data_IF_409099070097
#
_entry.id   IF_409099070097
#
_cell.length_a   1.000
_cell.length_b   1.000
_cell.length_c   1.000
_cell.angle_alpha   90.00
_cell.angle_beta   90.00
_cell.angle_gamma   90.00
#
_symmetry.space_group_name_H-M   'P 1'
#
loop_
_entity.id
_entity.type
_entity.pdbx_description
1 polymer ?
#
# COMPACT_ATOMS: atom_id res chain seq x y z
N UNK A 1 11.04 -11.15 8.23
CA UNK A 1 11.36 -12.99 7.27
C UNK A 1 9.83 -12.51 6.15
N UNK A 2 9.91 -12.28 4.45
CA UNK A 2 8.84 -12.37 3.78
C UNK A 2 8.22 -14.27 4.35
N UNK A 3 7.35 -14.23 4.57
CA UNK A 3 5.97 -14.99 5.19
C UNK A 3 5.33 -15.46 3.57
N UNK A 4 5.48 -16.16 3.58
CA UNK A 4 4.86 -17.33 1.95
C UNK A 4 3.49 -17.26 2.24
N UNK A 5 2.34 -16.12 1.85
CA UNK A 5 0.93 -16.62 1.36
C UNK A 5 0.66 -17.56 0.50
N UNK A 6 -0.60 -17.59 1.15
CA UNK A 6 -1.10 -19.14 -0.26
C UNK A 6 -1.42 -18.27 -1.33
N UNK A 7 -2.15 -16.96 -1.03
CA UNK A 7 -2.79 -16.45 -2.02
C UNK A 7 -1.70 -15.49 -3.42
N UNK A 8 -2.17 -15.98 -4.61
CA UNK A 8 -1.34 -15.75 -5.62
C UNK A 8 -1.99 -14.71 -6.54
N UNK A 9 -1.21 -13.78 -7.10
CA UNK A 9 -1.51 -12.16 -7.63
C UNK A 9 -1.11 -12.45 -9.36
N UNK A 10 -1.60 -13.32 -10.08
CA UNK A 10 -1.41 -14.04 -11.40
C UNK A 10 -2.11 -12.30 -12.13
N UNK A 11 -0.98 -11.84 -13.00
CA UNK A 11 -1.24 -10.78 -14.16
C UNK A 11 -2.73 -11.32 -14.67
N UNK A 12 -3.77 -10.98 -14.55
CA UNK A 12 -4.80 -11.03 -15.43
C UNK A 12 -5.57 -9.70 -16.17
N UNK A 13 -5.59 -9.87 -17.62
CA UNK A 13 -5.94 -9.08 -18.48
C UNK A 13 -7.46 -8.42 -18.43
N UNK A 14 -7.52 -7.16 -18.46
CA UNK A 14 -9.30 -6.53 -19.20
C UNK A 14 -9.51 -6.24 -17.74
N UNK A 15 -10.94 -5.59 -17.91
CA UNK A 15 -11.28 -4.59 -16.71
C UNK A 15 -12.72 -5.25 -16.01
N UNK A 16 -13.04 -4.99 -14.97
CA UNK A 16 -13.93 -5.04 -14.08
C UNK A 16 -14.94 -4.68 -15.09
N UNK A 17 -15.97 -5.25 -15.04
CA UNK A 17 -17.31 -4.75 -15.85
C UNK A 17 -18.21 -3.28 -15.09
N UNK A 18 -18.68 -2.51 -15.68
CA UNK A 18 -19.07 -1.36 -14.95
C UNK A 18 -20.21 -1.51 -13.82
N UNK A 19 -21.45 -2.77 -14.75
CA UNK A 19 -22.18 -2.48 -13.13
C UNK A 19 -21.83 -3.53 -11.67
N UNK A 20 -20.35 -4.46 -12.00
CA UNK A 20 -19.87 -4.58 -10.99
C UNK A 20 -18.98 -3.66 -10.43
N UNK A 21 -18.40 -2.86 -10.93
CA UNK A 21 -17.65 -1.55 -10.00
C UNK A 21 -18.73 -0.68 -9.35
N UNK A 22 -20.15 -0.44 -10.12
CA UNK A 22 -21.36 0.18 -9.52
C UNK A 22 -21.82 -0.75 -7.75
N UNK A 23 -21.98 -2.04 -8.42
CA UNK A 23 -22.13 -2.48 -6.87
C UNK A 23 -21.72 -2.35 -5.58
N UNK A 24 -20.03 -3.25 -6.26
CA UNK A 24 -18.81 -2.60 -5.23
C UNK A 24 -18.74 -0.95 -4.51
N UNK A 25 -19.08 -0.37 -4.96
CA UNK A 25 -18.89 1.25 -4.80
C UNK A 25 -19.52 1.23 -3.69
N UNK A 26 -21.07 0.87 -3.81
CA UNK A 26 -22.26 0.40 -2.86
C UNK A 26 -21.94 0.32 -1.72
N UNK A 27 -21.48 -1.12 -1.54
CA UNK A 27 -21.32 -2.25 -0.46
C UNK A 27 -19.89 -1.97 -0.57
N UNK A 28 -18.79 -1.61 -0.20
CA UNK A 28 -17.51 -0.75 -0.37
C UNK A 28 -18.23 0.60 0.77
N UNK A 29 -18.96 1.17 0.73
CA UNK A 29 -19.60 2.28 1.26
C UNK A 29 -20.20 2.04 2.50
N UNK A 30 -20.94 1.12 2.46
CA UNK A 30 -21.86 0.31 3.87
C UNK A 30 -20.90 -0.20 4.82
N UNK A 31 -20.08 -1.00 3.91
CA UNK A 31 -19.12 -1.58 5.16
C UNK A 31 -18.17 -0.86 5.43
N UNK A 32 -17.47 0.15 4.91
CA UNK A 32 -16.36 0.99 5.56
C UNK A 32 -17.09 1.92 6.70
N UNK A 33 -18.19 2.09 6.36
CA UNK A 33 -19.45 2.94 7.17
C UNK A 33 -19.57 2.22 8.61
N UNK A 34 -19.97 0.88 8.63
CA UNK A 34 -20.53 0.08 9.43
C UNK A 34 -18.58 -0.11 10.44
N UNK A 35 -18.06 -0.56 9.75
CA UNK A 35 -16.65 -0.92 10.26
C UNK A 35 -16.03 0.87 11.26
N UNK A 36 -16.14 1.82 10.40
CA UNK A 36 -15.83 3.19 11.17
C UNK A 36 -16.68 3.70 12.11
N UNK A 37 -18.03 3.31 11.67
CA UNK A 37 -18.55 3.90 13.13
C UNK A 37 -18.42 2.86 14.31
N UNK A 38 -18.21 1.43 13.97
CA UNK A 38 -17.80 1.03 15.40
C UNK A 38 -16.76 0.56 16.03
N UNK A 39 -15.65 0.57 15.24
CA UNK A 39 -14.26 0.52 15.54
C UNK A 39 -13.39 1.96 15.61
N UNK A 40 -14.02 2.64 14.53
CA UNK A 40 -12.91 3.82 13.81
C UNK A 40 -11.99 3.81 12.66
N UNK A 41 -11.58 4.99 12.52
CA UNK A 41 -10.83 5.11 11.17
C UNK A 41 -9.54 4.12 11.33
N UNK A 42 -8.99 4.22 12.60
CA UNK A 42 -7.61 3.03 12.77
C UNK A 42 -7.89 2.20 12.76
N UNK A 43 -8.68 1.44 12.85
CA UNK A 43 -8.93 -0.09 13.41
C UNK A 43 -9.62 -0.06 11.10
N UNK A 44 -10.13 0.55 10.63
CA UNK A 44 -10.06 0.48 8.71
C UNK A 44 -8.73 0.51 8.22
N UNK A 45 -8.32 1.40 8.53
CA UNK A 45 -6.56 1.41 8.06
C UNK A 45 -5.79 0.26 8.61
N UNK A 46 -5.96 -0.01 9.80
CA UNK A 46 -4.84 -1.21 10.58
C UNK A 46 -5.77 -2.70 9.38
N UNK A 47 -7.06 -3.02 9.53
CA UNK A 47 -7.45 -3.62 8.54
C UNK A 47 -6.84 -3.81 6.86
N UNK A 48 -7.20 -2.56 6.14
CA UNK A 48 -6.45 -2.64 4.53
C UNK A 48 -5.54 -2.81 4.94
N UNK A 49 -4.27 -2.79 5.74
CA UNK A 49 -3.12 -2.89 5.79
C UNK A 49 -2.71 -4.42 5.77
N UNK A 50 -3.77 -5.20 6.49
CA UNK A 50 -3.46 -6.64 6.43
C UNK A 50 -3.66 -7.21 4.90
N UNK A 51 -2.78 -8.00 4.33
CA UNK A 51 -3.01 -8.12 2.97
C UNK A 51 -4.22 -9.68 2.60
N UNK A 52 -4.28 -10.47 3.84
CA UNK A 52 -5.13 -11.03 3.44
C UNK A 52 -6.46 -10.77 3.92
N UNK A 53 -6.60 -9.97 4.88
CA UNK A 53 -7.91 -8.94 4.57
C UNK A 53 -8.64 -8.00 3.61
N UNK A 54 -7.27 -7.21 3.35
CA UNK A 54 -7.62 -6.88 1.94
C UNK A 54 -8.12 -7.64 0.54
N UNK A 55 -7.26 -9.00 0.54
CA UNK A 55 -8.03 -9.78 -0.46
C UNK A 55 -9.28 -10.21 -0.01
N UNK A 56 -9.62 -10.53 1.01
CA UNK A 56 -11.00 -10.92 1.42
C UNK A 56 -12.30 -9.75 1.14
N UNK A 57 -12.22 -8.67 1.56
CA UNK A 57 -12.54 -7.42 0.74
C UNK A 57 -12.56 -7.05 -0.66
N UNK A 58 -11.55 -7.39 -0.99
CA UNK A 58 -12.07 -7.62 -2.70
C UNK A 58 -12.82 -8.26 -2.71
N UNK A 59 -13.09 -10.23 -2.21
CA UNK A 59 -14.05 -10.74 -2.40
C UNK A 59 -15.69 -10.74 -2.23
N UNK A 60 -15.67 -10.21 -0.78
CA UNK A 60 -16.68 -9.63 -0.71
C UNK A 60 -17.76 -8.93 -1.35
N UNK A 61 -16.68 -7.75 -2.19
CA UNK A 61 -17.00 -6.86 -3.14
C UNK A 61 -17.42 -7.25 -4.28
N UNK A 62 -17.44 -8.91 -4.23
CA UNK A 62 -17.67 -9.67 -5.63
C UNK A 62 -16.45 -9.75 -6.99
N UNK A 63 -15.31 -9.47 -6.41
CA UNK A 63 -14.39 -9.60 -7.24
C UNK A 63 -13.22 -10.68 -6.97
N UNK A 64 -12.82 -10.83 -7.92
CA UNK A 64 -12.09 -12.36 -7.78
C UNK A 64 -10.88 -12.57 -6.87
N UNK A 65 -10.84 -13.72 -6.34
CA UNK A 65 -10.01 -14.01 -5.38
C UNK A 65 -8.63 -14.59 -5.17
N UNK A 66 -8.06 -14.66 -6.56
CA UNK A 66 -6.59 -14.89 -7.77
C UNK A 66 -6.53 -13.97 -8.63
N UNK A 67 -6.04 -12.66 -8.31
CA UNK A 67 -6.25 -11.92 -8.96
C UNK A 67 -5.15 -10.64 -8.49
N UNK A 68 -4.36 -10.19 -9.78
CA UNK A 68 -3.74 -9.46 -10.02
C UNK A 68 -4.23 -8.09 -9.93
N UNK A 69 -5.24 -7.89 -10.41
CA UNK A 69 -6.79 -6.95 -10.43
C UNK A 69 -7.14 -6.19 -9.17
N UNK A 70 -7.17 -7.08 -8.46
CA UNK A 70 -7.88 -6.98 -7.06
C UNK A 70 -7.42 -5.84 -6.18
N UNK A 71 -5.75 -5.58 -6.25
CA UNK A 71 -5.55 -4.23 -5.72
C UNK A 71 -5.70 -2.72 -6.07
N UNK A 72 -5.51 -3.07 -7.94
CA UNK A 72 -5.89 -1.77 -8.61
C UNK A 72 -7.49 -1.39 -8.58
N UNK A 73 -8.45 -2.31 -8.71
CA UNK A 73 -10.08 -2.25 -8.01
C UNK A 73 -10.09 -2.26 -7.34
N UNK A 74 -9.57 -2.80 -5.98
CA UNK A 74 -10.64 -2.29 -4.97
C UNK A 74 -9.96 -0.62 -4.21
N UNK A 75 -8.78 -0.80 -4.39
CA UNK A 75 -8.42 0.72 -4.24
C UNK A 75 -9.36 1.68 -4.93
N UNK A 76 -9.22 1.33 -6.17
CA UNK A 76 -10.48 2.21 -7.22
C UNK A 76 -11.56 2.39 -7.22
N UNK A 77 -12.37 1.51 -6.57
CA UNK A 77 -13.37 1.47 -5.35
C UNK A 77 -13.80 1.82 -4.34
N UNK A 78 -12.75 1.80 -3.32
CA UNK A 78 -12.74 2.86 -2.31
C UNK A 78 -12.79 4.24 -2.57
N UNK A 79 -12.09 4.45 -3.25
CA UNK A 79 -11.27 6.14 -3.16
C UNK A 79 -13.07 6.72 -4.13
N UNK A 80 -13.48 5.78 -4.62
CA UNK A 80 -15.15 6.37 -5.18
C UNK A 80 -16.29 6.11 -4.27
N UNK A 81 -16.13 5.00 -3.25
CA UNK A 81 -16.90 4.99 -2.02
C UNK A 81 -16.66 5.64 -0.84
N UNK A 82 -15.55 5.92 -0.62
CA UNK A 82 -15.49 6.63 0.70
C UNK A 82 -15.80 8.04 0.85
N UNK A 83 -16.81 8.65 1.70
CA UNK A 83 -16.61 9.83 1.59
C UNK A 83 -16.30 10.97 3.08
N UNK A 84 -15.31 11.67 2.62
CA UNK A 84 -14.45 12.34 3.53
C UNK A 84 -15.42 12.52 4.80
N UNK A 85 -16.60 13.40 4.69
CA UNK A 85 -17.76 13.66 5.92
C UNK A 85 -18.09 11.90 6.86
N UNK A 86 -18.48 11.47 6.17
CA UNK A 86 -18.79 9.78 6.74
C UNK A 86 -17.93 9.42 7.15
N UNK A 87 -16.74 9.42 6.76
CA UNK A 87 -15.55 8.03 7.20
C UNK A 87 -14.51 8.60 7.33
N UNK A 88 -14.27 10.05 7.51
CA UNK A 88 -12.81 10.77 7.39
C UNK A 88 -11.57 10.34 7.20
N UNK A 89 -12.01 9.53 5.95
CA UNK A 89 -10.67 8.84 5.46
C UNK A 89 -10.88 9.12 3.81
N UNK A 90 -9.31 9.90 3.58
CA UNK A 90 -9.20 10.21 2.23
C UNK A 90 -8.03 9.22 1.33
N UNK A 91 -8.47 8.80 0.36
CA UNK A 91 -7.29 8.61 -0.49
C UNK A 91 -6.83 8.61 -1.56
N UNK A 92 -5.05 9.15 -1.56
CA UNK A 92 -4.15 9.40 -2.75
C UNK A 92 -3.40 8.65 -3.65
N UNK A 93 -3.39 8.73 -4.88
CA UNK A 93 -2.58 8.37 -5.71
C UNK A 93 -3.18 7.09 -6.51
N UNK A 94 -3.25 6.24 -7.08
CA UNK A 94 -4.14 5.06 -7.95
C UNK A 94 -2.69 4.07 -9.23
N UNK A 95 -3.10 4.01 -9.86
CA UNK A 95 -2.60 2.94 -10.99
C UNK A 95 -1.27 3.92 -11.82
N UNK A 96 -0.72 3.81 -12.57
CA UNK A 96 -0.11 4.14 -13.77
C UNK A 96 0.12 5.63 -13.22
N UNK A 97 0.01 6.44 -13.95
CA UNK A 97 0.15 8.12 -14.12
C UNK A 97 -0.04 8.93 -12.92
N UNK A 98 -1.36 7.99 -12.03
CA UNK A 98 -1.81 8.63 -10.91
C UNK A 98 -1.00 8.48 -9.92
N UNK A 99 -0.13 7.60 -10.32
CA UNK A 99 0.89 7.38 -8.88
C UNK A 99 1.87 8.44 -8.39
N UNK A 100 2.12 9.01 -9.27
CA UNK A 100 2.95 10.45 -9.70
C UNK A 100 2.08 11.29 -9.56
N UNK A 101 0.67 11.64 -9.06
CA UNK A 101 -0.33 12.34 -8.66
C UNK A 101 -0.37 12.02 -7.24
N UNK A 102 0.00 11.44 -6.48
CA UNK A 102 0.24 10.98 -5.01
C UNK A 102 0.59 12.24 -4.15
N UNK A 103 1.76 13.12 -4.63
CA UNK A 103 1.83 14.03 -3.57
C UNK A 103 1.32 15.03 -3.84
N UNK A 104 0.62 15.88 -5.04
CA UNK A 104 -0.26 16.58 -4.74
C UNK A 104 -1.64 16.44 -4.16
N UNK A 105 -2.17 14.85 -4.53
CA UNK A 105 -3.44 15.06 -3.63
C UNK A 105 -3.36 14.78 -2.59
N UNK A 106 -2.08 14.31 -1.87
CA UNK A 106 -1.86 14.23 -0.03
C UNK A 106 -2.49 15.57 0.09
N UNK A 107 -1.76 16.80 -0.08
CA UNK A 107 -2.00 18.31 0.56
C UNK A 107 -2.87 18.57 0.24
N UNK A 108 -3.84 18.67 -1.23
CA UNK A 108 -4.97 19.64 -1.57
C UNK A 108 -6.17 18.42 -0.57
N UNK A 109 -5.81 17.01 -0.41
CA UNK A 109 -7.12 16.29 0.23
C UNK A 109 -6.64 16.55 1.85
N UNK A 110 -5.78 16.81 2.10
CA UNK A 110 -5.67 16.55 3.86
C UNK A 110 -5.95 18.33 4.02
N UNK A 111 -5.71 19.52 3.48
CA UNK A 111 -5.99 20.90 3.86
C UNK A 111 -7.86 21.17 3.42
N UNK A 112 -8.19 20.55 2.13
CA UNK A 112 -9.46 20.77 1.99
C UNK A 112 -10.74 19.54 3.00
N UNK A 113 -10.25 18.78 3.53
CA UNK A 113 -11.02 17.70 4.80
C UNK A 113 -11.23 17.77 6.03
N UNK A 114 -9.41 17.95 6.29
CA UNK A 114 -9.40 17.43 7.75
C UNK A 114 -8.04 19.37 8.69
N UNK A 115 -8.37 20.24 7.88
CA UNK A 115 -7.40 21.06 8.06
C UNK A 115 -6.15 20.58 8.92
N UNK A 116 -5.25 19.51 8.80
CA UNK A 116 -4.00 18.85 9.00
C UNK A 116 -3.10 20.06 9.34
N UNK A 117 -2.05 19.87 10.18
CA UNK A 117 -1.07 21.01 10.85
C UNK A 117 -0.37 20.31 9.22
N UNK A 118 0.41 21.37 9.18
CA UNK A 118 1.77 21.42 7.98
C UNK A 118 2.85 20.17 8.34
N UNK A 119 3.16 19.95 9.32
CA UNK A 119 3.99 18.58 10.59
C UNK A 119 3.49 17.75 9.81
N UNK A 120 1.82 17.40 9.94
CA UNK A 120 1.27 16.00 9.54
C UNK A 120 0.82 15.39 8.09
N UNK A 121 0.79 16.99 7.22
CA UNK A 121 0.88 16.73 6.41
C UNK A 121 2.32 16.16 5.22
N UNK A 122 3.45 16.51 6.14
CA UNK A 122 5.37 16.49 5.62
C UNK A 122 4.96 15.35 6.15
N UNK A 123 4.82 14.26 7.24
CA UNK A 123 4.87 13.02 7.67
C UNK A 123 3.97 12.13 6.90
N UNK A 124 3.10 12.59 6.25
CA UNK A 124 2.05 11.91 5.13
C UNK A 124 2.92 11.97 3.57
N UNK A 125 3.20 13.02 3.56
CA UNK A 125 4.48 13.01 1.91
C UNK A 125 5.56 11.88 2.45
N UNK A 126 6.33 12.02 3.23
CA UNK A 126 7.69 11.46 3.70
C UNK A 126 7.09 9.92 4.07
N UNK A 127 5.83 8.99 4.44
CA UNK A 127 5.10 8.20 4.35
C UNK A 127 5.21 7.67 3.08
N UNK A 128 4.37 8.64 2.22
CA UNK A 128 4.35 7.83 1.25
C UNK A 128 5.84 7.55 0.46
N UNK A 129 6.47 8.75 0.52
CA UNK A 129 7.71 8.68 -0.67
C UNK A 129 8.60 7.53 0.28
N UNK A 130 8.88 7.43 1.24
CA UNK A 130 9.96 6.68 2.08
C UNK A 130 8.96 4.60 1.56
N UNK A 131 7.76 4.68 1.42
CA UNK A 131 7.11 3.30 1.00
C UNK A 131 7.36 3.18 -0.26
N UNK A 132 6.82 4.51 -1.11
CA UNK A 132 7.90 4.29 -2.41
C UNK A 132 9.35 3.82 -2.50
N UNK A 133 10.02 3.94 -1.70
CA UNK A 133 11.44 3.83 -2.07
C UNK A 133 11.95 2.58 -1.49
N UNK A 134 11.30 2.19 -0.69
CA UNK A 134 11.46 0.79 0.35
C UNK A 134 11.37 -0.45 -0.40
N UNK A 135 10.29 -0.62 -1.59
CA UNK A 135 9.80 -1.68 -1.85
C UNK A 135 10.72 -1.24 -3.34
N UNK A 136 10.73 -0.17 -3.75
CA UNK A 136 12.03 -0.38 -5.11
C UNK A 136 13.15 -0.90 -4.82
N UNK A 137 13.88 0.21 -3.75
CA UNK A 137 15.41 0.18 -3.42
C UNK A 137 15.89 -1.16 -2.50
N UNK A 138 14.79 -1.61 -1.69
CA UNK A 138 15.37 -1.97 -0.48
C UNK A 138 15.16 -3.78 -0.81
N UNK A 139 13.94 -3.42 -1.21
CA UNK A 139 13.22 -5.13 -1.68
C UNK A 139 14.22 -5.40 -3.21
N UNK A 140 14.85 -6.16 -3.27
CA UNK A 140 15.98 -6.04 -4.77
C UNK A 140 15.17 -7.17 -5.39
N UNK A 141 14.34 -7.32 -6.03
CA UNK A 141 13.64 -8.50 -6.39
C UNK A 141 12.86 -8.56 -8.00
N UNK A 142 13.51 -7.55 -8.41
CA UNK A 142 13.02 -7.53 -10.22
C UNK A 142 12.14 -6.65 -10.58
N UNK A 143 10.96 -6.15 -8.71
CA UNK A 143 9.54 -5.98 -9.54
C UNK A 143 9.32 -4.86 -9.64
N UNK A 144 8.98 -4.10 -11.15
CA UNK A 144 8.09 -3.07 -11.16
C UNK A 144 7.22 -2.33 -10.60
N UNK A 145 7.17 -1.57 -10.18
CA UNK A 145 5.98 -0.80 -9.34
C UNK A 145 5.09 0.11 -10.20
N UNK A 146 3.95 -0.58 -10.01
CA UNK A 146 3.15 0.14 -11.08
C UNK A 146 1.12 0.70 -10.27
N UNK A 147 1.24 0.67 -9.31
CA UNK A 147 0.42 0.96 -8.05
C UNK A 147 0.82 1.27 -6.84
N UNK A 148 0.46 2.46 -6.46
CA UNK A 148 0.76 3.18 -5.00
C UNK A 148 -0.66 3.70 -4.45
N UNK A 149 -0.93 3.89 -3.64
CA UNK A 149 -1.86 4.51 -2.85
C UNK A 149 -1.58 4.71 -1.04
N UNK A 150 -1.78 6.02 -0.86
CA UNK A 150 -1.85 6.14 0.74
C UNK A 150 -3.52 6.55 1.37
N UNK A 151 -3.77 5.83 1.84
CA UNK A 151 -4.86 6.15 2.47
C UNK A 151 -4.98 6.83 4.32
N UNK A 152 -5.39 7.83 4.29
CA UNK A 152 -5.38 8.17 5.71
C UNK A 152 -6.33 9.14 6.35
N UNK A 153 -7.09 9.03 7.21
CA UNK A 153 -7.81 10.15 8.32
C UNK A 153 -7.73 11.50 8.95
N UNK A 154 -7.90 12.00 9.69
CA UNK A 154 -8.42 13.05 9.87
C UNK A 154 -7.19 13.15 11.20
N UNK A 155 -6.39 12.38 11.47
CA UNK A 155 -5.40 12.56 12.94
C UNK A 155 -4.24 12.37 12.30
N UNK A 156 -3.87 11.71 10.60
CA UNK A 156 -2.86 11.70 9.92
C UNK A 156 -2.53 10.24 10.25
N UNK A 157 -3.13 9.30 11.11
CA UNK A 157 -2.95 7.83 10.64
C UNK A 157 -2.97 7.37 8.87
N UNK A 158 -2.09 6.51 8.76
CA UNK A 158 -2.07 5.87 7.65
C UNK A 158 -1.83 4.35 6.85
N UNK A 159 -2.39 4.26 6.30
CA UNK A 159 -1.93 2.81 5.27
C UNK A 159 -1.62 3.27 3.79
N UNK A 160 -0.19 2.32 4.03
CA UNK A 160 0.35 2.66 2.26
C UNK A 160 -0.24 1.10 1.37
N UNK A 161 -0.60 0.98 0.38
CA UNK A 161 -1.05 -0.10 -0.15
C UNK A 161 -0.40 -0.11 -1.70
N UNK A 162 0.49 -0.87 -2.13
CA UNK A 162 1.83 -0.82 -3.49
C UNK A 162 1.32 -2.00 -4.15
N UNK A 163 1.25 -1.82 -5.67
CA UNK A 163 1.66 -3.36 -5.81
C UNK A 163 3.00 -3.35 -7.20
N UNK A 164 3.88 -3.93 -7.20
CA UNK A 164 4.67 -4.38 -7.76
C UNK A 164 4.07 -5.26 -8.86
N UNK A 165 4.52 -5.78 -10.17
CA UNK A 165 5.14 -6.75 -11.21
C UNK A 165 6.32 -7.25 -11.63
N UNK A 166 6.06 -8.29 -12.32
CA UNK A 166 7.22 -9.17 -13.12
C UNK A 166 6.43 -9.51 -14.38
N UNK A 167 6.56 -9.20 -15.19
CA UNK A 167 5.64 -9.20 -16.88
C UNK A 167 6.29 -10.17 -17.11
N UNK A 168 7.34 -10.55 -17.24
CA UNK A 168 7.71 -12.22 -18.03
C UNK A 168 6.94 -13.17 -17.37
N UNK A 169 7.19 -13.17 -16.10
CA UNK A 169 6.71 -14.26 -15.25
C UNK A 169 4.66 -14.04 -14.84
N UNK A 170 4.53 -12.90 -15.52
CA UNK A 170 3.09 -12.30 -15.16
C UNK A 170 2.67 -12.68 -13.53
N UNK A 171 3.23 -12.39 -12.52
CA UNK A 171 3.05 -12.12 -11.55
C UNK A 171 3.11 -10.81 -10.95
N UNK A 172 2.18 -10.51 -9.96
CA UNK A 172 1.97 -9.35 -8.93
C UNK A 172 3.07 -9.28 -7.50
N UNK A 173 3.40 -8.59 -6.71
CA UNK A 173 3.43 -8.41 -5.53
C UNK A 173 3.06 -7.80 -4.85
N UNK A 174 2.16 -7.56 -3.80
CA UNK A 174 1.53 -6.52 -2.75
C UNK A 174 2.04 -6.46 -1.49
N UNK A 175 2.39 -5.18 -1.29
CA UNK A 175 3.43 -4.63 -0.14
C UNK A 175 2.56 -3.58 0.54
N UNK A 176 2.07 -4.13 1.93
CA UNK A 176 1.63 -2.90 2.98
C UNK A 176 2.32 -2.43 3.87
N UNK A 177 1.86 -1.31 4.58
CA UNK A 177 2.34 -0.93 5.58
C UNK A 177 1.29 0.04 5.77
N UNK A 178 1.64 0.46 7.86
CA UNK A 178 0.65 1.10 8.24
C UNK A 178 1.35 1.85 9.66
N UNK A 179 0.69 3.20 9.80
CA UNK A 179 1.63 4.00 10.96
C UNK A 179 1.35 3.37 12.54
N UNK A 180 0.45 2.64 12.19
CA UNK A 180 -0.01 2.26 13.53
C UNK A 180 1.42 0.88 14.24
N UNK A 181 1.98 0.56 13.34
CA UNK A 181 2.96 -0.51 13.35
C UNK A 181 4.60 -0.04 13.27
N UNK A 182 4.29 0.93 12.33
CA UNK A 182 5.66 1.40 11.97
C UNK A 182 6.98 1.76 12.90
N UNK A 183 7.75 1.02 13.09
CA UNK A 183 8.78 1.54 13.87
C UNK A 183 9.86 2.26 13.53
N UNK A 184 10.13 1.80 12.27
CA UNK A 184 11.34 2.03 11.25
C UNK A 184 10.52 1.86 9.86
N UNK A 185 11.06 2.89 8.80
CA UNK A 185 11.03 2.71 7.49
C UNK A 185 12.03 1.73 6.98
N UNK A 186 13.28 1.54 7.63
CA UNK A 186 14.16 0.44 7.23
C UNK A 186 14.96 -1.04 7.72
N UNK A 187 13.66 -1.40 8.64
CA UNK A 187 13.84 -2.65 9.41
C UNK A 187 12.65 -3.10 9.91
N UNK A 188 12.00 -3.78 8.94
CA UNK A 188 11.04 -4.94 8.53
C UNK A 188 9.50 -3.58 8.58
N UNK A 189 9.82 -3.05 7.44
CA UNK A 189 8.51 -2.10 7.90
C UNK A 189 7.23 -2.19 7.33
N UNK A 190 7.23 -3.85 6.60
CA UNK A 190 5.61 -3.86 6.14
C UNK A 190 4.84 -4.65 7.07
N UNK A 191 3.97 -4.40 7.09
CA UNK A 191 2.84 -4.81 8.09
C UNK A 191 2.48 -6.24 6.89
N UNK A 192 2.62 -6.23 5.75
CA UNK A 192 3.02 -7.57 5.00
C UNK A 192 3.15 -7.70 3.54
N UNK A 193 3.65 -8.60 2.84
CA UNK A 193 4.16 -8.43 1.61
C UNK A 193 3.60 -9.83 1.38
N UNK A 194 2.42 -10.08 -0.08
CA UNK A 194 1.82 -10.96 -0.38
C UNK A 194 2.85 -11.23 -1.88
N UNK A 195 2.82 -12.89 -2.20
CA UNK A 195 4.00 -13.06 -3.50
C UNK A 195 4.22 -14.10 -3.48
N UNK A 196 4.07 -15.36 -4.72
CA UNK A 196 3.97 -16.44 -4.93
C UNK A 196 5.39 -17.04 -4.87
N UNK A 197 6.29 -16.38 -5.31
CA UNK A 197 7.65 -16.68 -5.61
C UNK A 197 8.74 -16.42 -4.62
N UNK A 198 9.25 -16.74 -3.38
CA UNK A 198 10.70 -16.37 -2.88
C UNK A 198 11.49 -16.62 -3.87
N UNK A 199 12.32 -15.52 -4.48
CA UNK A 199 13.81 -15.86 -5.44
C UNK A 199 15.03 -16.00 -4.13
N UNK A 200 15.48 -16.94 -4.53
CA UNK A 200 16.43 -17.24 -3.90
C UNK A 200 17.40 -15.81 -3.80
N UNK A 201 17.52 -15.48 -5.11
CA UNK A 201 18.48 -13.91 -5.10
C UNK A 201 17.68 -12.86 -5.24
N UNK A 202 16.90 -12.88 -3.80
CA UNK A 202 15.84 -11.36 -3.40
C UNK A 202 16.97 -10.75 -2.35
N UNK A 203 17.48 -9.88 -2.67
CA UNK A 203 17.50 -9.13 -1.14
C UNK A 203 17.38 -8.48 -0.65
N UNK A 204 16.73 -8.63 0.67
CA UNK A 204 15.96 -8.43 1.29
C UNK A 204 16.73 -7.17 2.84
N UNK A 205 16.84 -5.93 2.12
CA UNK A 205 17.67 -5.13 2.86
C UNK A 205 17.02 -4.68 3.73
N UNK A 206 15.57 -4.99 4.29
CA UNK A 206 15.15 -4.43 5.24
C UNK A 206 14.55 -5.60 6.15
N UNK A 207 15.52 -6.95 6.56
CA UNK A 207 15.67 -7.54 7.21
C UNK A 207 16.25 -6.59 8.48
N UNK A 208 15.93 -7.66 9.80
CA UNK A 208 16.57 -6.68 10.53
C UNK A 208 18.15 -7.82 10.77
N UNK A 209 18.46 -8.85 10.27
CA UNK A 209 19.53 -9.16 9.95
C UNK A 209 20.73 -8.34 8.55
N UNK A 210 20.10 -7.42 7.98
CA UNK A 210 20.73 -6.52 7.29
C UNK A 210 21.09 -5.46 7.41
N UNK A 211 20.71 -5.50 9.08
CA UNK A 211 21.57 -3.91 9.39
C UNK A 211 22.79 -3.72 9.08
N UNK A 212 23.87 -4.65 9.52
CA UNK A 212 24.96 -4.35 9.26
C UNK A 212 26.02 -4.14 7.64
N UNK A 213 24.92 -4.92 6.18
CA UNK A 213 24.95 -4.71 5.50
C UNK A 213 24.35 -3.51 4.86
N UNK A 214 23.51 -3.09 5.75
CA UNK A 214 22.99 -1.73 5.31
C UNK A 214 23.66 -0.17 5.74
N UNK A 215 24.66 -0.56 6.94
CA UNK A 215 25.88 0.36 7.31
C UNK A 215 26.73 0.11 6.54
N UNK A 216 27.45 -0.90 5.69
CA UNK A 216 28.52 -1.11 4.96
C UNK A 216 27.92 -0.42 3.80
N UNK A 217 27.04 -0.55 2.80
CA UNK A 217 26.82 0.26 1.58
C UNK A 217 26.44 1.76 1.73
N UNK A 218 25.84 2.46 2.70
CA UNK A 218 26.49 3.79 3.11
C UNK A 218 27.80 4.31 3.17
N UNK A 219 28.54 3.81 3.82
CA UNK A 219 29.85 3.80 4.16
C UNK A 219 30.83 3.84 2.96
N UNK A 220 30.35 3.01 2.34
CA UNK A 220 30.63 2.64 0.67
C UNK A 220 30.67 3.78 -0.41
N UNK A 221 29.13 4.51 -0.22
CA UNK A 221 28.40 5.72 -1.27
C UNK A 221 29.39 7.08 -0.70
N UNK A 222 29.63 6.31 0.89
CA UNK A 222 30.05 7.87 1.50
C UNK A 222 31.63 7.73 0.99
N UNK A 223 32.12 7.29 0.59
CA UNK A 223 33.65 6.65 0.95
C UNK A 223 34.32 6.92 1.90
N UNK A 224 33.85 6.50 3.25
CA UNK A 224 34.49 6.31 4.35
C UNK A 224 34.98 4.98 4.79
N UNK A 225 34.90 3.94 3.50
CA UNK A 225 35.55 2.42 4.35
C UNK A 225 37.11 2.58 4.08
N UNK A 226 37.67 2.96 5.01
CA UNK A 226 39.34 2.31 5.17
C UNK A 226 39.30 1.08 5.67
N UNK A 227 39.75 0.82 4.42
CA UNK A 227 40.41 -1.17 4.20
C UNK A 227 41.51 -1.26 5.04
#
# INVERSE_FOLDING_TARGET
MLESSPINLPLHGGHAPSYLIRRMVRLSYAISKVIVAEFGQQEFLRRLSDPLWFQAFGCVLGFDWHSSGVTSVVTGVLKQALNEDVHSISIAGGKGKKTIETKNDISKLAEKHYNLSSSKIDNLLYASRMAAKIDNAALQNGYSLYHHVILFDEHGNWTVVRQGMIPNNKMARRYHLVSDYLKSFVSEPHAGIISKCKSPETLNMTSIDSAENQKICVELTRGILTT
#
